data_IF_280130835904
#
_entry.id   IF_280130835904
#
_cell.length_a   1.000
_cell.length_b   1.000
_cell.length_c   1.000
_cell.angle_alpha   90.00
_cell.angle_beta   90.00
_cell.angle_gamma   90.00
#
_symmetry.space_group_name_H-M   'P 1'
#
loop_
_entity.id
_entity.type
_entity.pdbx_description
1 polymer ?
#
# COMPACT_ATOMS: atom_id res chain seq x y z
N UNK A 1 -2.55 -21.66 7.31
CA UNK A 1 -3.76 -22.26 6.46
C UNK A 1 -3.86 -21.42 5.19
N UNK A 2 -3.77 -21.66 3.86
CA UNK A 2 -4.45 -20.79 3.01
C UNK A 2 -6.11 -20.51 3.06
N UNK A 3 -6.53 -19.62 2.45
CA UNK A 3 -8.14 -19.50 2.46
C UNK A 3 -8.44 -20.55 1.67
N UNK A 4 -9.56 -21.24 1.96
CA UNK A 4 -10.16 -22.29 0.86
C UNK A 4 -10.72 -21.23 -0.02
N UNK A 5 -10.56 -21.95 -1.67
CA UNK A 5 -11.16 -20.95 -2.65
C UNK A 5 -12.09 -20.36 -2.40
N UNK A 6 -13.39 -20.96 -2.11
CA UNK A 6 -14.77 -20.73 -2.20
C UNK A 6 -14.57 -19.15 -1.18
N UNK A 7 -14.22 -19.00 -0.18
CA UNK A 7 -14.33 -17.88 0.78
C UNK A 7 -13.58 -16.47 0.16
N UNK A 8 -12.98 -16.54 -1.19
CA UNK A 8 -11.85 -15.72 -1.31
C UNK A 8 -13.14 -14.78 -2.74
N UNK A 9 -13.73 -15.83 -3.41
CA UNK A 9 -14.64 -15.67 -4.58
C UNK A 9 -16.33 -14.58 -3.05
N UNK A 10 -16.54 -15.46 -2.26
CA UNK A 10 -17.37 -14.89 -1.66
C UNK A 10 -17.14 -13.79 -1.01
N UNK A 11 -15.47 -13.55 -0.46
CA UNK A 11 -15.19 -11.99 0.18
C UNK A 11 -15.32 -10.78 -0.77
N UNK A 12 -14.67 -11.07 -2.10
CA UNK A 12 -14.79 -10.19 -3.29
C UNK A 12 -16.03 -9.96 -4.00
N UNK A 13 -16.74 -11.06 -3.84
CA UNK A 13 -18.66 -10.72 -4.26
C UNK A 13 -19.08 -9.91 -2.98
N UNK A 14 -19.25 -10.34 -2.24
CA UNK A 14 -19.81 -9.43 -0.98
C UNK A 14 -19.24 -8.04 -0.34
N UNK A 15 -17.67 -8.35 -0.11
CA UNK A 15 -17.02 -7.40 0.74
C UNK A 15 -17.14 -6.69 0.15
N UNK A 16 -16.09 -6.62 -1.21
CA UNK A 16 -15.56 -5.78 -1.76
C UNK A 16 -16.25 -4.81 -2.64
N UNK A 17 -16.02 -3.46 -2.62
CA UNK A 17 -17.26 -2.43 -3.14
C UNK A 17 -16.33 -1.21 -3.96
N UNK A 18 -16.49 -0.95 -5.30
CA UNK A 18 -15.93 0.19 -5.72
C UNK A 18 -17.00 1.26 -5.94
N UNK A 19 -16.57 2.60 -5.30
CA UNK A 19 -17.00 3.66 -5.42
C UNK A 19 -16.32 4.89 -6.08
N UNK A 20 -17.02 5.58 -6.90
CA UNK A 20 -16.53 6.98 -7.55
C UNK A 20 -16.81 7.92 -6.27
N UNK A 21 -15.47 8.60 -6.06
CA UNK A 21 -15.14 9.75 -5.17
C UNK A 21 -14.46 10.95 -5.99
N UNK A 22 -15.57 11.95 -5.97
CA UNK A 22 -14.89 13.40 -6.71
C UNK A 22 -13.39 13.74 -5.97
N UNK A 23 -12.41 13.62 -6.59
CA UNK A 23 -11.54 14.76 -6.23
C UNK A 23 -11.28 15.97 -6.88
N UNK A 24 -11.43 15.92 -8.12
CA UNK A 24 -12.01 17.17 -8.69
C UNK A 24 -12.47 17.02 -10.04
N UNK A 25 -12.51 17.90 -10.91
CA UNK A 25 -13.29 17.47 -12.77
C UNK A 25 -13.30 15.92 -12.84
N UNK A 26 -12.06 15.27 -12.63
CA UNK A 26 -12.10 14.36 -12.72
C UNK A 26 -12.37 12.90 -12.03
N UNK A 27 -13.04 11.83 -12.46
CA UNK A 27 -13.58 10.83 -12.06
C UNK A 27 -12.29 9.72 -11.48
N UNK A 28 -12.58 9.78 -9.99
CA UNK A 28 -11.66 8.73 -9.65
C UNK A 28 -12.34 7.37 -8.97
N UNK A 29 -11.78 5.95 -8.80
CA UNK A 29 -12.25 5.26 -8.35
C UNK A 29 -11.93 4.66 -7.47
N UNK A 30 -12.27 4.25 -6.22
CA UNK A 30 -11.56 2.95 -4.75
C UNK A 30 -12.05 2.07 -4.92
N UNK A 31 -11.38 0.86 -4.80
CA UNK A 31 -11.47 -0.28 -4.58
C UNK A 31 -11.56 -0.78 -3.05
N UNK A 32 -12.11 -0.53 -1.89
CA UNK A 32 -12.38 -1.14 -0.58
C UNK A 32 -12.94 -2.31 0.01
N UNK A 33 -12.45 -3.27 1.01
CA UNK A 33 -13.06 -3.93 1.86
C UNK A 33 -13.99 -3.47 2.84
N UNK A 34 -15.47 -3.35 2.51
CA UNK A 34 -16.45 -3.13 3.20
C UNK A 34 -16.85 -4.29 4.61
N UNK A 35 -16.25 -3.93 5.69
CA UNK A 35 -16.04 -4.92 6.81
C UNK A 35 -17.29 -3.86 7.86
N UNK A 36 -18.12 -4.78 8.66
CA UNK A 36 -18.80 -3.87 9.29
C UNK A 36 -18.32 -3.22 10.87
N UNK A 37 -18.47 -2.15 11.03
CA UNK A 37 -17.76 -1.15 12.07
C UNK A 37 -16.14 -0.86 11.86
N UNK A 38 -15.31 -1.36 10.43
CA UNK A 38 -14.58 -0.41 9.88
C UNK A 38 -14.59 0.81 8.87
N UNK A 39 -14.03 1.91 9.05
CA UNK A 39 -13.90 2.81 8.00
C UNK A 39 -13.11 2.52 7.00
N UNK A 40 -12.52 2.23 6.01
CA UNK A 40 -11.44 1.77 5.19
C UNK A 40 -11.02 3.31 4.84
N UNK A 41 -9.75 4.05 5.19
CA UNK A 41 -9.13 5.47 4.46
C UNK A 41 -8.54 4.85 3.70
N UNK A 42 -8.47 5.23 2.73
CA UNK A 42 -7.57 5.43 1.43
C UNK A 42 -6.83 6.89 1.45
N UNK A 43 -5.25 7.10 1.68
CA UNK A 43 -4.64 7.90 2.64
C UNK A 43 -4.21 8.66 1.41
N UNK A 44 -4.05 8.05 -0.03
CA UNK A 44 -3.01 8.23 -1.07
C UNK A 44 -4.29 9.37 -1.89
N UNK A 45 -5.84 8.86 -1.95
CA UNK A 45 -7.13 9.74 -2.11
C UNK A 45 -7.02 10.59 -1.74
N UNK A 46 -7.06 10.69 -0.06
CA UNK A 46 -7.44 12.10 1.01
C UNK A 46 -6.17 13.03 0.03
N UNK A 47 -4.91 12.48 0.06
CA UNK A 47 -3.78 13.32 -0.39
C UNK A 47 -4.39 14.31 -1.38
N UNK A 48 -4.48 13.02 -2.96
CA UNK A 48 -5.04 13.72 -3.56
C UNK A 48 -5.77 14.68 -3.97
N UNK A 49 -6.99 14.39 -2.95
CA UNK A 49 -7.90 15.64 -3.16
C UNK A 49 -7.20 16.83 -2.22
N UNK A 50 -5.94 17.06 -1.22
CA UNK A 50 -5.94 18.27 -0.81
C UNK A 50 -4.57 18.86 -1.16
N UNK A 51 -4.26 17.92 -2.24
CA UNK A 51 -3.01 18.16 -3.90
C UNK A 51 -3.99 18.30 -5.06
N UNK A 52 -4.69 18.90 -5.04
CA UNK A 52 -5.36 18.36 -6.53
C UNK A 52 -4.57 18.85 -8.09
N UNK A 53 -3.51 19.39 -8.01
CA UNK A 53 -2.62 19.77 -8.63
C UNK A 53 -0.88 19.26 -9.17
N UNK A 54 -1.12 18.33 -8.25
CA UNK A 54 0.27 17.40 -8.45
C UNK A 54 0.22 16.04 -9.51
N UNK A 55 1.52 15.66 -9.96
CA UNK A 55 1.04 14.61 -11.32
C UNK A 55 1.46 13.70 -10.85
N UNK A 56 2.13 14.23 -9.06
CA UNK A 56 3.18 13.23 -8.63
C UNK A 56 1.83 12.37 -7.30
N UNK A 57 2.18 11.15 -6.67
CA UNK A 57 1.09 10.79 -5.80
C UNK A 57 1.79 9.40 -5.11
N UNK A 58 2.94 9.87 -4.84
CA UNK A 58 3.40 8.27 -4.34
C UNK A 58 3.67 8.94 -2.73
N UNK A 59 3.91 7.72 -2.19
CA UNK A 59 3.61 8.21 -0.65
C UNK A 59 5.09 9.06 0.08
N UNK A 60 6.22 8.67 -0.99
CA UNK A 60 7.18 9.57 -0.75
C UNK A 60 7.38 10.81 -1.14
N UNK A 61 6.69 11.47 -2.45
CA UNK A 61 6.55 12.81 -2.49
C UNK A 61 5.03 13.39 -1.18
N UNK A 62 4.18 12.82 -0.77
CA UNK A 62 3.29 13.36 0.26
C UNK A 62 4.25 13.47 1.43
N UNK A 63 4.93 11.89 2.07
CA UNK A 63 6.23 12.55 2.96
C UNK A 63 6.49 13.58 2.65
N UNK A 64 7.21 14.28 1.74
CA UNK A 64 8.27 15.37 1.40
C UNK A 64 7.78 16.20 1.40
N UNK A 65 6.21 16.84 0.95
CA UNK A 65 4.95 17.90 1.05
C UNK A 65 5.01 18.50 2.47
N UNK A 66 4.59 16.92 3.62
CA UNK A 66 4.26 17.15 4.63
C UNK A 66 5.23 17.61 5.64
N UNK A 67 6.68 17.80 5.29
CA UNK A 67 7.92 17.79 5.97
C UNK A 67 8.38 16.68 6.70
N UNK A 68 7.51 15.48 6.50
CA UNK A 68 8.20 14.09 6.90
C UNK A 68 8.96 13.37 6.87
N UNK A 69 9.60 12.75 7.40
CA UNK A 69 10.92 11.86 7.44
C UNK A 69 10.85 10.82 6.13
N UNK A 70 11.83 11.42 5.24
CA UNK A 70 11.80 10.26 4.11
C UNK A 70 11.48 8.36 3.91
N UNK A 71 11.34 7.98 2.79
CA UNK A 71 11.37 6.58 2.87
C UNK A 71 12.52 5.92 1.98
N UNK A 72 13.35 5.02 2.41
CA UNK A 72 14.07 4.22 0.96
C UNK A 72 13.23 3.65 0.07
N UNK A 73 13.46 3.63 -1.35
CA UNK A 73 12.96 2.82 -2.42
C UNK A 73 13.02 1.31 -2.71
N UNK A 74 12.04 0.51 -2.71
CA UNK A 74 12.38 -0.49 -3.05
C UNK A 74 11.88 -0.71 -4.63
N UNK A 75 12.50 -0.67 -5.46
CA UNK A 75 11.81 -1.12 -6.65
C UNK A 75 11.15 -2.74 -6.49
N UNK A 76 10.53 -2.67 -7.49
CA UNK A 76 9.41 -4.29 -7.57
C UNK A 76 10.10 -5.30 -8.04
N UNK A 77 11.36 -5.11 -8.96
CA UNK A 77 11.86 -5.89 -9.68
C UNK A 77 12.98 -6.01 -8.50
N UNK A 78 13.39 -5.95 -7.88
CA UNK A 78 14.11 -5.77 -6.59
C UNK A 78 13.50 -7.31 -5.43
N UNK A 79 12.70 -6.59 -5.24
CA UNK A 79 12.07 -7.35 -3.86
C UNK A 79 11.48 -8.16 -5.04
N UNK A 80 11.03 -8.77 -5.92
CA UNK A 80 10.46 -10.04 -6.48
C UNK A 80 11.58 -10.50 -6.92
N UNK A 81 12.81 -10.52 -7.14
CA UNK A 81 14.38 -11.03 -7.32
C UNK A 81 14.68 -12.13 -5.73
N UNK A 82 14.53 -10.99 -4.55
CA UNK A 82 14.62 -11.18 -2.82
C UNK A 82 13.77 -12.23 -3.08
N UNK A 83 12.32 -12.50 -3.06
CA UNK A 83 11.56 -13.65 -3.43
C UNK A 83 11.95 -14.42 -4.17
N UNK A 84 12.39 -14.45 -5.17
CA UNK A 84 12.23 -15.78 -6.10
C UNK A 84 13.82 -16.16 -5.17
N UNK A 85 15.03 -15.60 -4.94
CA UNK A 85 16.60 -15.93 -4.08
C UNK A 85 16.01 -16.93 -2.88
N UNK A 86 14.80 -16.30 -2.31
CA UNK A 86 15.03 -17.45 -0.81
C UNK A 86 14.13 -18.22 -1.24
N UNK A 87 13.38 -18.67 -2.04
CA UNK A 87 12.54 -19.55 -2.06
C UNK A 87 13.49 -20.75 -3.24
N UNK A 88 14.17 -19.91 -3.91
CA UNK A 88 14.80 -21.07 -4.53
C UNK A 88 16.50 -20.93 -3.88
N UNK A 89 16.94 -20.52 -3.38
CA UNK A 89 18.48 -20.48 -3.02
C UNK A 89 17.93 -20.26 -1.30
N UNK A 90 17.34 -21.18 -0.17
CA UNK A 90 17.57 -20.60 1.04
C UNK A 90 18.83 -20.37 1.63
N UNK A 91 19.28 -19.15 2.36
CA UNK A 91 20.33 -19.09 2.92
C UNK A 91 20.56 -18.04 4.27
N UNK A 92 21.60 -18.47 4.75
CA UNK A 92 21.54 -16.77 5.78
C UNK A 92 21.54 -15.49 5.07
N UNK A 93 21.94 -15.18 3.48
CA UNK A 93 22.08 -14.11 3.10
C UNK A 93 20.63 -13.81 2.56
N UNK A 94 19.72 -14.94 1.89
CA UNK A 94 18.37 -14.65 1.03
C UNK A 94 17.69 -14.52 2.66
N UNK A 95 18.05 -14.98 4.07
CA UNK A 95 16.97 -14.91 5.11
C UNK A 95 17.51 -13.20 5.43
N UNK A 96 18.44 -12.67 5.31
CA UNK A 96 18.67 -11.41 5.74
C UNK A 96 18.22 -9.89 4.54
N UNK A 97 18.03 -10.69 3.66
CA UNK A 97 17.59 -9.69 1.95
C UNK A 97 16.25 -10.07 2.45
N UNK A 98 15.66 -11.01 2.86
CA UNK A 98 13.71 -10.79 3.73
C UNK A 98 13.66 -9.86 4.41
N UNK A 99 14.44 -9.99 5.15
CA UNK A 99 14.27 -9.33 6.11
C UNK A 99 14.32 -7.52 5.88
N UNK A 100 15.12 -7.40 5.19
CA UNK A 100 15.35 -6.03 4.20
C UNK A 100 14.45 -5.49 3.62
N UNK A 101 13.27 -6.41 2.96
CA UNK A 101 12.02 -6.44 2.62
C UNK A 101 11.12 -6.07 3.79
N UNK A 102 10.92 -6.90 4.89
CA UNK A 102 10.11 -6.92 6.08
C UNK A 102 10.36 -5.40 6.42
N UNK A 103 11.34 -4.72 6.41
CA UNK A 103 11.87 -3.41 7.44
C UNK A 103 11.27 -2.78 6.33
N UNK A 104 11.77 -2.79 4.91
CA UNK A 104 10.83 -1.74 3.78
C UNK A 104 9.56 -1.62 4.33
N UNK A 105 8.85 -2.95 4.29
CA UNK A 105 7.34 -3.17 4.52
C UNK A 105 6.70 -2.00 5.70
N UNK A 106 7.41 -2.46 6.91
CA UNK A 106 7.33 -1.74 8.06
C UNK A 106 7.33 0.16 7.87
N UNK A 107 8.09 0.14 7.74
CA UNK A 107 8.52 1.52 7.57
C UNK A 107 7.43 2.44 6.54
N UNK A 108 7.07 1.42 5.11
CA UNK A 108 5.86 1.94 4.57
C UNK A 108 4.39 2.27 5.07
N UNK A 109 3.99 1.29 6.09
CA UNK A 109 3.05 1.36 6.76
C UNK A 109 2.94 2.41 7.78
N UNK A 110 4.14 2.50 8.48
CA UNK A 110 4.26 3.58 9.51
C UNK A 110 4.55 4.76 8.79
N UNK A 111 5.03 5.39 7.64
CA UNK A 111 4.69 6.38 6.71
C UNK A 111 3.37 6.66 6.74
N UNK A 112 3.04 5.96 5.73
CA UNK A 112 1.40 5.86 5.42
C UNK A 112 0.67 6.28 6.58
N UNK A 113 0.47 6.00 7.94
CA UNK A 113 -0.09 5.85 9.72
C UNK A 113 0.30 7.95 9.71
N UNK A 114 1.34 7.83 10.25
CA UNK A 114 1.98 9.51 9.78
C UNK A 114 1.26 10.46 9.05
N UNK A 115 0.91 10.13 8.07
CA UNK A 115 0.24 10.60 7.14
C UNK A 115 -1.10 11.17 6.94
N UNK A 116 -1.88 10.29 7.65
CA UNK A 116 -3.12 10.05 8.29
C UNK A 116 -3.25 10.98 9.66
N UNK A 117 -1.95 11.17 10.36
CA UNK A 117 -2.11 12.29 11.81
C UNK A 117 -1.99 13.68 11.77
N UNK A 118 -1.68 13.84 10.41
CA UNK A 118 -1.06 15.57 10.15
C UNK A 118 -2.41 16.09 10.06
#
# INVERSE_FOLDING_TARGET
MSPESSNIEEIKKWKCRKSEIKISDEKFYSNYLKIPEYIPIDVRVCFKKLYLKSEASSLKYYLEKCGLSSKADMPITTMNKIYKDAILQPSDASAKNICEVANYCIIDALRCQELIVI
#
